data_IF_506258571033
#
_entry.id   IF_506258571033
#
_cell.length_a   1.000
_cell.length_b   1.000
_cell.length_c   1.000
_cell.angle_alpha   90.00
_cell.angle_beta   90.00
_cell.angle_gamma   90.00
#
_symmetry.space_group_name_H-M   'P 1'
#
loop_
_entity.id
_entity.type
_entity.pdbx_description
1 polymer ?
#
# COMPACT_ATOMS: atom_id res chain seq x y z
N UNK A 1 19.03 -27.30 19.65
CA UNK A 1 17.80 -27.68 19.04
C UNK A 1 16.50 -26.49 19.98
N UNK A 2 16.25 -25.71 19.19
CA UNK A 2 14.77 -25.23 19.69
C UNK A 2 14.86 -24.07 18.85
N UNK A 3 14.45 -24.37 17.43
CA UNK A 3 13.72 -23.39 16.13
C UNK A 3 12.27 -23.13 16.98
N UNK A 4 11.94 -22.43 17.49
CA UNK A 4 10.53 -22.38 17.88
C UNK A 4 9.99 -21.19 16.84
N UNK A 5 9.38 -21.44 15.81
CA UNK A 5 8.66 -21.07 14.83
C UNK A 5 7.62 -20.07 15.44
N UNK A 6 8.06 -18.87 15.44
CA UNK A 6 7.55 -17.74 15.40
C UNK A 6 6.62 -17.36 14.17
N UNK A 7 5.52 -17.91 14.52
CA UNK A 7 4.02 -18.32 13.86
C UNK A 7 4.29 -16.56 13.63
N UNK A 8 4.05 -16.14 12.52
CA UNK A 8 4.17 -14.95 11.82
C UNK A 8 2.63 -15.00 11.63
N UNK A 9 2.32 -13.96 13.13
CA UNK A 9 0.65 -13.73 13.34
C UNK A 9 0.31 -12.54 12.37
N UNK A 10 0.16 -12.82 11.10
CA UNK A 10 -0.61 -11.98 10.82
C UNK A 10 -2.19 -11.14 10.64
N UNK A 11 -1.95 -10.17 11.60
CA UNK A 11 -3.17 -9.57 12.10
C UNK A 11 -4.04 -9.16 10.83
N UNK A 12 -5.37 -9.22 10.61
CA UNK A 12 -5.85 -9.12 9.77
C UNK A 12 -6.78 -8.19 10.07
N UNK A 13 -6.03 -6.84 8.90
CA UNK A 13 -7.07 -5.07 8.81
C UNK A 13 -8.01 -5.00 8.82
N UNK A 14 -9.39 -4.59 9.41
CA UNK A 14 -10.10 -4.38 9.16
C UNK A 14 -10.59 -3.15 8.18
N UNK A 15 -11.74 -3.28 7.60
CA UNK A 15 -12.01 -2.54 6.26
C UNK A 15 -11.85 -0.69 6.75
N UNK A 16 -12.30 -0.20 7.97
CA UNK A 16 -11.49 1.41 8.31
C UNK A 16 -10.37 1.37 8.65
N UNK A 17 -9.40 0.13 8.81
CA UNK A 17 -7.99 0.20 8.81
C UNK A 17 -7.31 0.57 7.64
N UNK A 18 -7.82 0.28 6.69
CA UNK A 18 -7.64 0.33 5.40
C UNK A 18 -8.05 1.47 4.54
N UNK A 19 -8.78 1.71 5.17
CA UNK A 19 -9.70 3.24 4.97
C UNK A 19 -8.00 4.83 4.94
N UNK A 20 -8.69 5.69 3.76
CA UNK A 20 -7.12 6.97 3.79
C UNK A 20 -7.85 8.19 3.12
N UNK A 21 -7.79 8.78 3.45
CA UNK A 21 -8.16 10.60 3.20
C UNK A 21 -7.42 10.96 2.08
N UNK A 22 -7.84 11.15 1.21
CA UNK A 22 -6.46 11.84 0.07
C UNK A 22 -6.92 13.42 0.55
N UNK A 23 -5.60 13.90 0.35
CA UNK A 23 -5.48 15.90 0.96
C UNK A 23 -6.46 15.99 0.09
N UNK A 24 -6.35 16.44 -1.26
CA UNK A 24 -6.79 17.29 -2.33
C UNK A 24 -8.22 17.30 -2.51
N UNK A 25 -8.68 15.76 -2.15
CA UNK A 25 -10.23 15.81 -2.37
C UNK A 25 -11.18 15.28 -1.25
N UNK A 26 -10.55 14.88 -0.29
CA UNK A 26 -11.04 14.68 0.74
C UNK A 26 -12.16 13.81 1.74
N UNK A 27 -11.94 12.86 0.11
CA UNK A 27 -12.64 11.67 0.30
C UNK A 27 -11.76 10.66 0.96
N UNK A 28 -12.32 9.51 1.72
CA UNK A 28 -11.96 8.40 2.14
C UNK A 28 -12.06 7.20 0.46
N UNK A 29 -10.87 6.61 0.79
CA UNK A 29 -10.34 5.68 -0.88
C UNK A 29 -9.66 4.55 0.34
N UNK A 30 -9.72 3.57 -0.32
CA UNK A 30 -8.97 2.47 0.22
C UNK A 30 -7.49 2.27 -0.06
N UNK A 31 -6.73 2.02 0.97
CA UNK A 31 -5.17 2.07 0.69
C UNK A 31 -4.31 1.72 -0.30
N UNK A 32 -5.24 0.56 -0.97
CA UNK A 32 -4.42 -0.06 -2.05
C UNK A 32 -4.63 1.06 -3.06
N UNK A 33 -5.64 2.09 -3.30
CA UNK A 33 -5.88 3.38 -4.73
C UNK A 33 -4.26 3.94 -4.38
N UNK A 34 -4.04 4.37 -3.13
CA UNK A 34 -2.97 5.10 -2.58
C UNK A 34 -1.73 4.40 -3.04
N UNK A 35 -1.37 3.02 -2.64
CA UNK A 35 -0.52 2.17 -3.52
C UNK A 35 -0.29 2.38 -5.15
N UNK A 36 -1.12 1.76 -5.46
CA UNK A 36 -1.22 1.98 -6.84
C UNK A 36 -0.70 3.82 -7.50
N UNK A 37 -1.22 4.60 -7.51
CA UNK A 37 -1.07 5.92 -7.41
C UNK A 37 0.34 6.26 -6.79
N UNK A 38 1.14 5.68 -6.26
CA UNK A 38 2.71 5.73 -5.57
C UNK A 38 3.40 5.12 -6.34
N UNK A 39 3.02 3.43 -7.05
CA UNK A 39 3.87 2.63 -7.56
C UNK A 39 3.91 3.43 -9.44
N UNK A 40 2.55 3.93 -9.55
CA UNK A 40 2.28 4.55 -10.80
C UNK A 40 3.47 5.42 -11.10
N UNK A 41 3.33 6.67 -10.10
CA UNK A 41 4.03 7.54 -10.25
C UNK A 41 5.35 7.51 -10.09
N UNK A 42 5.84 6.71 -8.79
CA UNK A 42 7.66 6.47 -9.12
C UNK A 42 8.30 5.67 -10.54
N UNK A 43 7.22 4.77 -10.62
CA UNK A 43 7.81 3.76 -12.01
C UNK A 43 7.70 4.67 -13.57
N UNK A 44 6.30 5.49 -13.50
CA UNK A 44 5.99 5.81 -14.88
C UNK A 44 7.04 7.22 -15.19
N UNK A 45 6.72 8.20 -13.92
CA UNK A 45 6.60 9.68 -13.92
C UNK A 45 7.77 9.58 -13.72
N UNK A 46 8.52 9.21 -12.75
CA UNK A 46 9.73 9.93 -11.59
C UNK A 46 10.67 9.31 -12.28
N UNK A 47 10.92 7.50 -12.05
CA UNK A 47 12.15 7.13 -12.84
C UNK A 47 11.98 6.93 -14.69
N UNK A 48 10.88 6.43 -14.83
CA UNK A 48 10.56 6.08 -16.19
C UNK A 48 11.15 4.97 -16.81
N UNK A 49 10.43 4.00 -15.70
CA UNK A 49 11.19 2.74 -15.85
C UNK A 49 10.60 1.92 -17.02
N UNK A 50 9.87 2.40 -17.85
CA UNK A 50 9.04 1.60 -19.02
C UNK A 50 9.40 2.62 -19.93
N UNK A 51 10.32 3.10 -20.02
CA UNK A 51 11.03 4.00 -21.45
C UNK A 51 11.46 3.19 -22.28
N UNK A 52 10.16 2.91 -22.91
CA UNK A 52 10.54 2.68 -24.62
C UNK A 52 10.91 3.88 -25.30
#
# INVERSE_FOLDING_TARGET
>A
MDTTNKELQFKELQLKDREWTYPDCRKKHDRYINSTINIKKFALIDQNLIGL
#
